data_IF_868491991638
#
_entry.id   IF_868491991638
#
_cell.length_a   1.000
_cell.length_b   1.000
_cell.length_c   1.000
_cell.angle_alpha   90.00
_cell.angle_beta   90.00
_cell.angle_gamma   90.00
#
_symmetry.space_group_name_H-M   'P 1'
#
loop_
_entity.id
_entity.type
_entity.pdbx_description
1 polymer ?
#
# COMPACT_ATOMS: atom_id res chain seq x y z
N UNK A 1 32.79 -71.50 -26.16
CA UNK A 1 32.42 -70.28 -25.76
C UNK A 1 32.59 -69.71 -24.35
N UNK A 2 33.52 -69.15 -24.23
CA UNK A 2 33.85 -69.05 -22.70
C UNK A 2 33.40 -67.70 -22.35
N UNK A 3 32.56 -67.53 -21.25
CA UNK A 3 32.29 -66.01 -20.56
C UNK A 3 33.02 -65.21 -19.92
N UNK A 4 33.46 -64.70 -20.27
CA UNK A 4 34.26 -63.41 -18.42
C UNK A 4 33.08 -62.55 -18.65
N UNK A 5 33.25 -62.18 -17.19
CA UNK A 5 32.18 -61.32 -16.90
C UNK A 5 32.62 -59.75 -16.75
N UNK A 6 32.73 -58.38 -17.00
CA UNK A 6 33.36 -56.91 -16.69
C UNK A 6 32.76 -56.39 -15.90
N UNK A 7 33.46 -56.11 -15.22
CA UNK A 7 32.97 -54.94 -14.11
C UNK A 7 32.57 -53.66 -14.90
N UNK A 8 31.28 -53.73 -14.66
CA UNK A 8 31.35 -51.84 -15.00
C UNK A 8 30.85 -51.15 -13.57
N UNK A 9 31.49 -51.25 -12.96
CA UNK A 9 31.18 -49.47 -11.76
C UNK A 9 30.30 -48.60 -12.02
N UNK A 10 28.81 -48.61 -12.18
CA UNK A 10 27.84 -47.55 -11.93
C UNK A 10 28.15 -46.33 -11.09
N UNK A 11 28.91 -45.57 -11.48
CA UNK A 11 29.14 -44.23 -10.77
C UNK A 11 28.32 -43.30 -10.99
N UNK A 12 26.70 -43.55 -9.53
CA UNK A 12 25.87 -42.14 -9.66
C UNK A 12 26.20 -41.01 -9.06
N UNK A 13 26.23 -40.47 -10.40
CA UNK A 13 26.06 -38.34 -10.64
C UNK A 13 25.18 -38.26 -9.70
N UNK A 14 24.79 -37.78 -8.54
CA UNK A 14 23.99 -37.11 -8.11
C UNK A 14 23.54 -35.92 -8.81
N UNK A 15 21.89 -35.79 -9.07
CA UNK A 15 22.04 -34.44 -9.78
C UNK A 15 22.48 -32.99 -8.83
N UNK A 16 23.46 -32.68 -9.27
CA UNK A 16 24.13 -31.26 -8.65
C UNK A 16 22.60 -30.23 -9.15
N UNK A 17 22.21 -30.05 -8.38
CA UNK A 17 20.36 -29.28 -8.00
C UNK A 17 21.38 -27.46 -8.18
N UNK A 18 22.04 -27.46 -8.98
CA UNK A 18 22.38 -26.18 -9.03
C UNK A 18 20.76 -25.42 -9.41
N UNK A 19 20.07 -24.72 -8.29
CA UNK A 19 19.34 -23.49 -8.12
C UNK A 19 20.24 -22.57 -9.01
N UNK A 20 20.25 -22.25 -10.01
CA UNK A 20 20.61 -21.20 -10.85
C UNK A 20 19.87 -20.25 -10.72
N UNK A 21 20.06 -19.36 -9.48
CA UNK A 21 19.40 -18.40 -8.92
C UNK A 21 19.13 -17.24 -10.60
N UNK A 22 18.17 -17.40 -10.84
CA UNK A 22 17.33 -16.74 -12.52
C UNK A 22 16.59 -15.10 -11.40
N UNK A 23 17.63 -14.10 -11.62
CA UNK A 23 17.36 -13.25 -11.19
C UNK A 23 16.73 -12.64 -12.00
N UNK A 24 15.63 -12.81 -12.03
CA UNK A 24 14.35 -11.91 -12.85
C UNK A 24 14.39 -10.37 -12.90
N UNK A 25 14.39 -9.33 -12.80
CA UNK A 25 15.24 -8.30 -12.62
C UNK A 25 13.37 -7.65 -12.98
N UNK A 26 12.75 -8.06 -13.68
CA UNK A 26 11.18 -7.55 -13.90
C UNK A 26 10.24 -8.23 -12.38
N UNK A 27 10.12 -9.45 -12.34
CA UNK A 27 9.75 -10.27 -11.12
C UNK A 27 9.77 -9.52 -9.51
N UNK A 28 11.10 -9.25 -9.76
CA UNK A 28 12.02 -8.56 -8.53
C UNK A 28 11.45 -7.12 -7.84
N UNK A 29 11.41 -6.49 -9.06
CA UNK A 29 10.46 -4.90 -8.99
C UNK A 29 8.85 -5.25 -8.83
N UNK A 30 8.48 -6.26 -9.02
CA UNK A 30 6.90 -6.43 -9.56
C UNK A 30 6.95 -6.52 -7.97
N UNK A 31 7.64 -7.52 -7.35
CA UNK A 31 7.30 -8.16 -5.66
C UNK A 31 7.63 -7.43 -4.85
N UNK A 32 8.66 -6.02 -4.92
CA UNK A 32 8.70 -4.76 -4.34
C UNK A 32 8.13 -3.91 -4.30
N UNK A 33 7.43 -3.41 -5.96
CA UNK A 33 6.06 -2.63 -5.21
C UNK A 33 4.89 -3.14 -5.01
N UNK A 34 5.03 -4.67 -4.52
CA UNK A 34 3.74 -5.12 -4.00
C UNK A 34 4.34 -4.67 -2.59
N UNK A 35 5.11 -4.96 -2.01
CA UNK A 35 5.71 -4.81 -0.85
C UNK A 35 5.57 -3.44 -0.36
N UNK A 36 5.89 -2.09 -1.40
CA UNK A 36 6.02 -0.76 -1.29
C UNK A 36 4.19 -0.43 -0.53
N UNK A 37 3.12 -1.28 -1.32
CA UNK A 37 1.68 -1.17 -1.21
C UNK A 37 1.71 -1.88 0.23
N UNK A 38 1.89 -2.87 1.02
CA UNK A 38 2.05 -2.70 2.10
C UNK A 38 1.20 -4.64 1.69
N UNK A 39 1.72 -5.80 0.70
CA UNK A 39 1.03 -6.30 0.68
C UNK A 39 1.95 -7.22 0.35
N UNK A 40 3.13 -7.39 1.16
CA UNK A 40 4.70 -8.29 0.99
C UNK A 40 4.14 -9.63 1.86
N UNK A 41 2.69 -9.77 2.68
CA UNK A 41 2.54 -10.84 3.09
C UNK A 41 1.50 -11.55 2.11
N UNK A 42 1.51 -11.14 0.97
CA UNK A 42 0.39 -12.28 0.08
C UNK A 42 1.48 -13.42 -0.63
N UNK A 43 0.28 -13.96 -0.59
CA UNK A 43 0.97 -15.62 -1.10
C UNK A 43 0.95 -15.59 -2.74
N UNK A 44 1.87 -15.65 -3.55
CA UNK A 44 2.43 -15.65 -5.29
C UNK A 44 1.31 -17.27 -5.03
N UNK A 45 0.10 -16.88 -6.19
CA UNK A 45 -1.11 -17.78 -6.30
C UNK A 45 -1.78 -17.96 -5.62
N UNK A 46 -2.09 -17.02 -4.72
CA UNK A 46 -3.74 -16.83 -4.00
C UNK A 46 -4.52 -15.82 -5.04
N UNK A 47 -5.73 -16.40 -4.59
CA UNK A 47 -6.81 -16.20 -5.82
C UNK A 47 -7.41 -14.82 -5.20
N UNK A 48 -7.35 -14.01 -6.55
CA UNK A 48 -7.83 -12.44 -5.84
C UNK A 48 -9.38 -12.38 -5.37
N UNK A 49 -10.35 -13.50 -5.62
CA UNK A 49 -11.31 -13.65 -5.11
C UNK A 49 -11.52 -13.69 -2.96
N UNK A 50 -10.48 -14.11 -2.64
CA UNK A 50 -10.09 -14.02 -1.10
C UNK A 50 -9.60 -12.78 -1.03
N UNK A 51 -9.12 -11.67 -1.42
CA UNK A 51 -8.50 -10.56 -1.03
C UNK A 51 -9.57 -9.73 -0.84
N UNK A 52 -8.96 -8.80 0.08
CA UNK A 52 -10.45 -7.78 0.64
C UNK A 52 -10.32 -6.62 -0.47
N UNK A 53 -11.07 -5.62 0.15
CA UNK A 53 -11.38 -4.23 -1.15
C UNK A 53 -10.29 -3.27 -1.19
N UNK A 54 -9.57 -2.57 0.11
CA UNK A 54 -8.39 -2.36 0.04
C UNK A 54 -7.24 -3.38 -0.31
N UNK A 55 -6.95 -4.37 -0.30
CA UNK A 55 -6.06 -5.34 -0.63
C UNK A 55 -6.09 -5.05 -2.57
N UNK A 56 -7.36 -5.30 -2.95
CA UNK A 56 -7.33 -5.15 -4.64
C UNK A 56 -7.17 -3.71 -5.06
N UNK A 57 -7.29 -3.04 -4.35
CA UNK A 57 -6.94 -1.04 -4.59
C UNK A 57 -5.51 -1.18 -4.63
N UNK A 58 -5.04 -1.85 -3.19
CA UNK A 58 -3.22 -1.35 -3.01
C UNK A 58 -2.76 -2.50 -4.59
N UNK A 59 -3.28 -3.66 -4.94
CA UNK A 59 -2.62 -4.61 -5.73
C UNK A 59 -3.08 -3.72 -6.91
N UNK A 60 -4.01 -2.94 -7.18
CA UNK A 60 -3.90 -2.73 -8.74
C UNK A 60 -3.05 -1.14 -8.61
N UNK A 61 -2.89 -0.29 -7.49
CA UNK A 61 -1.99 0.78 -7.43
C UNK A 61 -0.65 0.31 -8.16
N UNK A 62 -0.20 -0.91 -7.28
CA UNK A 62 1.08 -1.49 -7.06
C UNK A 62 1.56 -2.14 -8.76
N UNK A 63 0.54 -2.24 -9.49
CA UNK A 63 0.71 -2.53 -11.12
C UNK A 63 0.42 -1.63 -12.16
N UNK A 64 0.04 -0.36 -11.93
CA UNK A 64 0.26 0.75 -12.14
C UNK A 64 1.22 1.76 -11.65
N UNK A 65 2.06 1.81 -10.53
CA UNK A 65 3.39 2.47 -10.24
C UNK A 65 4.05 2.26 -11.28
N UNK A 66 4.77 3.27 -11.79
CA UNK A 66 5.61 3.74 -12.76
C UNK A 66 4.82 4.03 -14.13
N UNK A 67 3.97 3.87 -14.41
CA UNK A 67 2.87 4.07 -15.76
C UNK A 67 2.86 6.05 -16.25
N UNK A 68 3.14 5.97 -17.47
CA UNK A 68 2.51 7.70 -17.55
C UNK A 68 1.25 8.03 -17.21
N UNK A 69 0.96 8.87 -16.10
CA UNK A 69 -0.17 9.18 -15.67
C UNK A 69 -0.47 10.15 -14.98
N UNK A 70 -1.46 11.15 -14.92
CA UNK A 70 -1.11 12.14 -14.64
C UNK A 70 -2.00 12.81 -13.21
N UNK A 71 -3.26 11.72 -12.84
CA UNK A 71 -4.31 11.67 -11.91
C UNK A 71 -4.17 9.85 -11.18
N UNK A 72 -3.99 9.72 -9.89
CA UNK A 72 -4.20 8.59 -9.08
C UNK A 72 -5.67 9.09 -8.33
N UNK A 73 -6.65 7.96 -8.59
CA UNK A 73 -7.76 7.98 -7.80
C UNK A 73 -8.03 6.59 -6.82
N UNK A 74 -7.90 6.93 -5.22
CA UNK A 74 -7.63 5.85 -4.60
C UNK A 74 -8.79 5.77 -3.84
N UNK A 75 -9.58 4.42 -3.86
CA UNK A 75 -10.23 4.29 -2.69
C UNK A 75 -10.16 3.33 -1.47
N UNK A 76 -10.60 3.92 -0.20
CA UNK A 76 -10.62 2.86 1.00
C UNK A 76 -8.95 2.33 0.65
N UNK A 77 -7.85 3.04 0.01
CA UNK A 77 -6.74 2.05 0.53
C UNK A 77 -6.31 1.40 2.27
N UNK A 78 -6.36 2.23 2.64
CA UNK A 78 -6.55 1.73 4.12
C UNK A 78 -6.85 0.76 5.07
N UNK A 79 -8.23 0.43 4.17
CA UNK A 79 -9.02 -0.97 4.63
C UNK A 79 -8.51 -2.67 5.14
N UNK A 80 -7.87 -3.19 5.93
CA UNK A 80 -7.07 -4.22 6.91
C UNK A 80 -5.78 -4.24 6.35
N UNK A 81 -5.88 -2.46 6.33
CA UNK A 81 -3.73 -2.56 6.45
C UNK A 81 -3.46 -2.62 7.41
N UNK A 82 -2.00 -2.71 8.23
CA UNK A 82 -2.16 -3.12 8.94
C UNK A 82 -1.08 -1.42 9.34
N UNK A 83 -1.56 -1.05 10.74
CA UNK A 83 -0.93 0.17 11.27
C UNK A 83 1.10 0.33 10.74
N UNK A 84 1.71 -1.10 10.71
CA UNK A 84 2.81 -0.53 10.97
C UNK A 84 3.30 -0.01 8.95
N UNK A 85 2.24 -0.91 8.24
CA UNK A 85 2.31 -0.72 6.59
C UNK A 85 2.32 0.70 6.09
N UNK A 86 1.05 1.59 6.96
CA UNK A 86 0.54 3.04 7.07
C UNK A 86 1.39 3.71 6.56
N UNK A 87 2.84 3.74 7.38
CA UNK A 87 3.49 4.78 7.04
C UNK A 87 4.38 4.49 5.46
N UNK A 88 4.72 2.75 5.26
CA UNK A 88 5.12 3.06 4.18
C UNK A 88 4.39 3.51 2.49
N UNK A 89 3.02 3.15 3.12
CA UNK A 89 2.00 3.68 2.07
C UNK A 89 2.14 5.29 1.79
N UNK A 90 2.05 5.94 2.94
CA UNK A 90 2.27 7.58 3.11
C UNK A 90 3.68 7.77 2.04
N UNK A 91 4.67 6.62 2.28
CA UNK A 91 5.67 7.34 1.58
C UNK A 91 5.28 7.31 0.24
N UNK A 92 4.92 6.14 -0.53
CA UNK A 92 4.44 5.72 -1.65
C UNK A 92 3.78 6.91 -2.42
N UNK A 93 2.75 7.29 -1.09
CA UNK A 93 1.83 8.27 -2.03
C UNK A 93 2.55 9.87 -2.10
N UNK A 94 3.62 10.18 -1.15
CA UNK A 94 4.69 11.25 -1.61
C UNK A 94 5.22 11.25 -2.63
N UNK A 95 6.01 9.72 -3.00
CA UNK A 95 6.42 9.29 -3.99
C UNK A 95 5.67 9.69 -5.70
N UNK A 96 4.93 9.40 -5.20
CA UNK A 96 3.63 9.70 -6.68
C UNK A 96 3.81 11.31 -6.83
N UNK A 97 3.29 12.09 -5.89
CA UNK A 97 3.14 13.55 -5.90
C UNK A 97 4.66 13.93 -6.34
N UNK A 98 5.78 13.55 -5.80
CA UNK A 98 7.04 14.12 -6.19
C UNK A 98 7.37 14.18 -7.56
N UNK A 99 7.01 12.70 -8.09
CA UNK A 99 7.79 12.52 -9.62
C UNK A 99 6.30 13.26 -10.46
N UNK A 100 5.53 14.41 -9.79
CA UNK A 100 4.66 14.97 -10.83
C UNK A 100 3.19 14.45 -11.14
N UNK A 101 2.60 13.29 -10.20
CA UNK A 101 1.47 13.01 -10.37
C UNK A 101 0.14 13.61 -9.30
N UNK A 102 -0.44 13.68 -9.51
CA UNK A 102 -1.86 14.49 -8.42
C UNK A 102 -2.47 13.08 -7.89
N UNK A 103 -2.40 12.50 -6.92
CA UNK A 103 -3.23 11.47 -6.40
C UNK A 103 -4.21 12.37 -5.16
N UNK A 104 -5.38 11.77 -6.01
CA UNK A 104 -6.88 12.14 -4.99
C UNK A 104 -7.12 10.29 -4.16
N UNK A 105 -7.36 10.72 -2.95
CA UNK A 105 -7.64 9.75 -1.69
C UNK A 105 -8.74 9.82 -1.10
N UNK A 106 -9.37 9.05 -1.15
CA UNK A 106 -11.08 8.72 -0.73
C UNK A 106 -10.63 8.12 0.46
N UNK A 107 -11.09 8.59 1.78
CA UNK A 107 -10.41 8.03 2.77
C UNK A 107 -11.01 8.74 4.05
N UNK A 108 -11.01 8.21 5.21
CA UNK A 108 -11.79 8.09 6.56
C UNK A 108 -10.40 8.66 7.70
N UNK A 109 -9.24 7.53 7.09
CA UNK A 109 -8.22 7.69 8.34
C UNK A 109 -7.95 8.72 8.68
N UNK A 110 -7.23 8.94 9.93
CA UNK A 110 -7.20 10.01 10.41
C UNK A 110 -5.56 10.39 9.96
N UNK A 111 -4.59 9.92 9.69
CA UNK A 111 -2.93 9.78 9.36
C UNK A 111 -2.88 9.73 8.25
N UNK A 112 -4.29 9.58 7.10
CA UNK A 112 -4.02 9.79 5.78
C UNK A 112 -4.60 11.05 5.49
N UNK A 113 -5.44 11.62 6.50
CA UNK A 113 -6.10 13.14 5.90
C UNK A 113 -5.08 14.34 6.51
N UNK A 114 -4.62 13.96 8.03
CA UNK A 114 -3.51 14.91 8.29
C UNK A 114 -2.05 15.03 7.55
N UNK A 115 -1.98 14.06 6.46
CA UNK A 115 -1.13 13.63 5.56
C UNK A 115 -0.91 14.67 4.67
N UNK A 116 -2.49 14.95 3.90
CA UNK A 116 -2.60 15.34 2.97
C UNK A 116 -2.25 16.97 2.52
N UNK A 117 -2.44 17.67 1.52
CA UNK A 117 -2.26 18.68 0.94
C UNK A 117 -3.14 19.38 1.37
N UNK A 118 -4.51 19.01 0.63
CA UNK A 118 -5.79 19.57 0.83
C UNK A 118 -6.92 18.36 0.88
N UNK A 119 -7.71 18.77 1.68
CA UNK A 119 -8.73 18.33 2.28
C UNK A 119 -10.38 18.94 1.53
N UNK A 120 -10.95 18.21 1.20
CA UNK A 120 -12.23 18.31 1.13
C UNK A 120 -13.32 17.52 1.64
N UNK A 121 -14.39 18.12 2.77
CA UNK A 121 -14.66 17.22 3.76
C UNK A 121 -16.10 17.55 2.84
N UNK A 122 -17.27 16.08 3.00
CA UNK A 122 -18.12 16.01 2.58
C UNK A 122 -19.16 16.24 3.33
N UNK A 123 -20.37 16.90 3.66
CA UNK A 123 -20.94 17.20 4.99
C UNK A 123 -21.95 16.05 5.39
N UNK A 124 -22.78 16.18 6.35
CA UNK A 124 -23.56 15.06 6.37
C UNK A 124 -25.08 14.36 5.89
N UNK A 125 -25.29 13.24 5.94
CA UNK A 125 -26.40 12.73 5.62
C UNK A 125 -25.82 12.13 4.43
N UNK A 126 -27.14 10.85 3.29
CA UNK A 126 -26.62 11.04 2.60
C UNK A 126 -27.60 10.94 1.48
N UNK A 127 -27.46 10.49 0.43
CA UNK A 127 -28.72 11.04 -0.69
C UNK A 127 -29.21 12.23 -0.66
N UNK A 128 -30.18 12.74 -0.99
CA UNK A 128 -30.79 14.21 -1.38
C UNK A 128 -29.90 15.35 -0.52
N UNK A 129 -29.81 15.14 0.93
CA UNK A 129 -29.74 15.63 2.04
C UNK A 129 -27.98 15.58 2.06
N UNK A 130 -27.04 14.40 1.73
CA UNK A 130 -25.88 14.84 1.87
C UNK A 130 -25.13 14.91 0.30
N UNK A 131 -23.75 14.87 0.60
CA UNK A 131 -22.70 14.91 -0.22
C UNK A 131 -22.45 16.91 -0.50
N UNK A 132 -22.82 17.19 0.30
CA UNK A 132 -22.57 19.05 -0.05
C UNK A 132 -21.12 18.61 0.92
N UNK A 133 -20.26 19.90 0.25
CA UNK A 133 -18.35 20.39 0.78
C UNK A 133 -19.10 21.49 2.03
N UNK A 134 -18.73 20.49 3.14
CA UNK A 134 -18.98 21.54 4.18
C UNK A 134 -17.48 21.98 4.69
N UNK A 135 -16.45 21.96 4.21
CA UNK A 135 -14.91 22.17 4.25
C UNK A 135 -14.03 21.74 2.67
N UNK A 136 -13.36 23.02 2.53
CA UNK A 136 -11.73 22.39 1.86
C UNK A 136 -11.05 23.67 2.42
N UNK A 137 -10.02 22.82 2.49
CA UNK A 137 -8.80 23.70 2.45
C UNK A 137 -7.42 22.44 3.60
N UNK A 138 -6.23 23.29 4.27
CA UNK A 138 -5.68 22.22 4.13
C UNK A 138 -5.60 21.49 5.77
N UNK A 139 -5.17 20.56 5.91
CA UNK A 139 -5.47 19.51 7.16
C UNK A 139 -5.28 20.71 8.56
N UNK A 140 -4.05 21.93 8.53
CA UNK A 140 -4.25 22.62 9.69
C UNK A 140 -5.40 23.24 10.25
N UNK A 141 -6.20 23.72 8.37
CA UNK A 141 -7.10 24.88 8.59
C UNK A 141 -8.48 23.90 9.21
N UNK A 142 -8.83 22.78 8.66
CA UNK A 142 -9.80 21.56 9.26
C UNK A 142 -9.90 21.58 10.59
N UNK A 143 -8.98 21.33 11.41
CA UNK A 143 -8.01 21.20 12.47
C UNK A 143 -9.15 22.50 13.39
N UNK A 144 -8.53 23.54 12.81
CA UNK A 144 -8.51 24.98 13.62
C UNK A 144 -10.24 25.06 13.14
N UNK A 145 -10.96 25.04 12.02
CA UNK A 145 -12.16 24.98 11.90
C UNK A 145 -13.10 24.34 12.88
N UNK A 146 -12.84 23.37 13.61
CA UNK A 146 -13.73 22.86 14.36
C UNK A 146 -15.01 22.99 14.30
N UNK A 147 -15.46 23.06 13.18
CA UNK A 147 -17.26 23.40 12.28
C UNK A 147 -17.77 22.07 11.84
N UNK A 148 -16.47 20.86 11.88
CA UNK A 148 -17.43 19.39 11.06
C UNK A 148 -16.83 18.08 12.30
N UNK A 149 -17.47 17.28 12.19
CA UNK A 149 -17.30 16.39 12.71
C UNK A 149 -15.90 15.43 12.29
N UNK A 150 -15.31 15.87 11.27
CA UNK A 150 -14.39 15.09 10.35
C UNK A 150 -13.34 16.27 11.30
N UNK A 151 -13.33 17.57 10.99
CA UNK A 151 -12.16 18.15 11.77
C UNK A 151 -11.96 18.40 13.46
N UNK A 152 -13.08 17.98 14.03
CA UNK A 152 -13.57 16.71 15.82
C UNK A 152 -12.35 15.81 15.52
N UNK A 153 -12.12 15.10 15.03
CA UNK A 153 -11.45 13.75 15.26
C UNK A 153 -10.20 14.09 14.51
N UNK A 154 -10.12 14.69 13.63
CA UNK A 154 -8.46 14.96 13.00
C UNK A 154 -7.58 15.98 14.63
N UNK A 155 -8.05 16.81 14.97
CA UNK A 155 -7.69 17.73 15.37
C UNK A 155 -7.45 16.40 17.29
N UNK A 156 -8.42 15.65 17.61
CA UNK A 156 -7.93 15.06 18.48
C UNK A 156 -6.48 13.96 18.07
N UNK A 157 -6.19 13.43 16.90
CA UNK A 157 -5.96 12.47 16.83
C UNK A 157 -4.26 13.49 16.46
N UNK A 158 -3.98 14.12 15.84
CA UNK A 158 -2.88 15.91 15.63
C UNK A 158 -2.33 15.93 17.51
N UNK A 159 -3.60 16.20 18.68
CA UNK A 159 -2.74 16.29 19.47
C UNK A 159 -2.90 15.17 20.42
N UNK A 160 -3.15 13.88 20.12
CA UNK A 160 -2.52 12.55 20.91
C UNK A 160 -1.28 12.47 20.42
N UNK A 161 -0.98 12.69 18.99
CA UNK A 161 0.46 12.33 18.61
C UNK A 161 1.22 13.08 18.70
N UNK A 162 1.00 14.47 19.22
CA UNK A 162 2.20 15.34 19.96
C UNK A 162 2.46 15.30 21.15
N UNK A 163 1.59 13.94 22.04
CA UNK A 163 1.50 13.82 23.47
C UNK A 163 2.07 12.32 23.56
N UNK A 164 2.41 11.70 22.11
CA UNK A 164 3.26 10.74 22.43
C UNK A 164 4.61 10.63 22.87
N UNK A 165 4.92 10.02 24.06
CA UNK A 165 6.52 9.64 24.44
C UNK A 165 7.21 9.18 23.24
N UNK A 166 8.56 9.56 22.84
CA UNK A 166 9.46 9.45 21.84
C UNK A 166 9.29 7.49 22.17
N UNK A 167 10.50 7.28 21.35
CA UNK A 167 10.84 5.61 21.37
C UNK A 167 11.87 6.37 22.96
N UNK A 168 11.88 5.08 23.98
CA UNK A 168 12.38 5.06 24.87
C UNK A 168 13.79 3.97 24.17
N UNK A 169 14.90 4.62 24.34
CA UNK A 169 16.30 4.36 24.01
C UNK A 169 16.51 3.13 24.79
#
# INVERSE_FOLDING_TARGET
GFFAPGDSAARGGAPKNSAAKTHTPAAHAILQRMKDVGLGYLRLGQPLTTLSGGERQRLKLATHLGEEGGVYVLDELTTGLHLADLGQLLVLLDRLVDSGKSVIVIEHHPAVMAHADWIIDLGPGAGHDGGRIVFEGTPAGLVSAKSTLTGTHLAAFVSAKSHAPGPRR
#
